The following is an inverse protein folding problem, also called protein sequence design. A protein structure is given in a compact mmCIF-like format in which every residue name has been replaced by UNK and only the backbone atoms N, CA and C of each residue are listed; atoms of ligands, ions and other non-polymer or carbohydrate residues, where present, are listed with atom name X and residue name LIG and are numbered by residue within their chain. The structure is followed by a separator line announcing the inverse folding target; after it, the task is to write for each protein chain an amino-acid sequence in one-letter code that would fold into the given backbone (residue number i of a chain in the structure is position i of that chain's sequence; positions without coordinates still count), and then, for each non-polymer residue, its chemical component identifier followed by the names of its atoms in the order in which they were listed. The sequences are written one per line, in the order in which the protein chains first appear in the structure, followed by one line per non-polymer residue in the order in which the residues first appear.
data_IF_665217522769
#
_entry.id   IF_665217522769
#
_cell.length_a   1.000
_cell.length_b   1.000
_cell.length_c   1.000
_cell.angle_alpha   90.00
_cell.angle_beta   90.00
_cell.angle_gamma   90.00
#
_symmetry.space_group_name_H-M   'P 1'
#
loop_
_entity.id
_entity.type
_entity.pdbx_description
1 polymer ?
#
# COMPACT_ATOMS: atom_id res chain seq x y z
N UNK A 1 -19.92 6.24 -13.74
CA UNK A 1 -21.18 5.90 -14.68
C UNK A 1 -22.05 5.42 -14.24
N UNK A 2 -23.34 5.64 -13.62
CA UNK A 2 -24.46 5.02 -13.85
C UNK A 2 -24.48 4.18 -15.16
N UNK A 3 -25.44 3.50 -15.38
CA UNK A 3 -26.34 2.47 -16.47
C UNK A 3 -26.99 3.57 -17.29
N UNK A 4 -27.70 4.43 -16.65
CA UNK A 4 -28.17 6.03 -16.79
C UNK A 4 -27.46 6.83 -17.71
N UNK A 5 -26.16 7.15 -16.79
CA UNK A 5 -25.14 8.20 -17.60
C UNK A 5 -24.44 7.50 -18.68
N UNK A 6 -24.08 6.65 -18.78
CA UNK A 6 -24.00 5.73 -20.38
C UNK A 6 -24.85 5.88 -21.19
N UNK A 7 -26.03 5.26 -20.72
CA UNK A 7 -27.36 5.92 -22.08
C UNK A 7 -27.52 7.18 -22.38
N UNK A 8 -26.96 7.74 -21.82
CA UNK A 8 -27.28 9.10 -22.12
C UNK A 8 -26.25 9.95 -23.19
N UNK A 9 -25.05 9.24 -22.98
CA UNK A 9 -23.91 9.48 -24.06
C UNK A 9 -23.53 8.53 -25.19
N UNK A 10 -24.97 7.90 -25.91
CA UNK A 10 -25.01 7.29 -26.77
C UNK A 10 -26.16 7.24 -27.25
N UNK A 11 -26.30 8.17 -28.03
CA UNK A 11 -27.48 8.67 -29.09
C UNK A 11 -28.40 7.36 -29.80
N UNK A 12 -27.49 6.38 -30.53
CA UNK A 12 -28.15 5.13 -30.67
C UNK A 12 -28.98 3.95 -29.97
N UNK A 13 -29.02 4.37 -28.43
CA UNK A 13 -29.53 2.98 -27.68
C UNK A 13 -30.77 3.94 -26.80
N UNK A 14 -31.35 4.80 -27.39
CA UNK A 14 -32.11 5.74 -26.17
C UNK A 14 -33.40 5.00 -25.92
N UNK A 15 -33.75 3.92 -26.63
CA UNK A 15 -35.02 3.33 -26.94
C UNK A 15 -35.17 1.91 -25.78
N UNK A 16 -33.89 1.72 -25.75
CA UNK A 16 -33.89 0.10 -24.69
C UNK A 16 -33.67 0.36 -23.20
N UNK A 17 -34.99 -0.41 -22.43
CA UNK A 17 -34.60 -0.24 -21.13
C UNK A 17 -33.15 -1.34 -20.83
N UNK A 18 -32.55 -1.31 -19.39
CA UNK A 18 -31.48 -2.73 -19.47
C UNK A 18 -32.18 -3.68 -19.52
N UNK A 19 -33.44 -4.53 -18.99
CA UNK A 19 -33.63 -5.58 -19.72
C UNK A 19 -33.47 -6.03 -20.93
N UNK A 20 -34.06 -4.74 -21.99
CA UNK A 20 -33.80 -4.79 -23.22
C UNK A 20 -32.52 -5.07 -23.92
N UNK A 21 -31.57 -4.23 -23.44
CA UNK A 21 -30.18 -4.11 -23.56
C UNK A 21 -29.52 -5.54 -23.72
N UNK A 22 -29.75 -6.02 -22.37
CA UNK A 22 -29.59 -7.59 -21.88
C UNK A 22 -30.31 -8.62 -22.56
N UNK A 23 -31.59 -8.42 -23.54
CA UNK A 23 -31.79 -8.83 -24.29
C UNK A 23 -31.55 -8.92 -25.82
N UNK A 24 -30.51 -7.63 -25.81
CA UNK A 24 -30.61 -7.51 -27.21
C UNK A 24 -29.27 -7.98 -27.72
N UNK A 25 -28.72 -7.71 -26.47
CA UNK A 25 -27.03 -8.15 -26.24
C UNK A 25 -27.24 -9.88 -26.30
N UNK A 26 -28.36 -10.76 -25.80
CA UNK A 26 -28.97 -11.78 -25.87
C UNK A 26 -29.10 -12.72 -27.15
N UNK A 27 -29.91 -11.47 -27.57
CA UNK A 27 -30.53 -11.86 -29.26
C UNK A 27 -29.17 -11.81 -29.99
N UNK A 28 -28.50 -10.87 -29.93
CA UNK A 28 -27.05 -10.98 -31.17
C UNK A 28 -26.17 -11.68 -30.72
N UNK A 29 -25.89 -12.34 -29.96
CA UNK A 29 -25.10 -13.22 -29.25
C UNK A 29 -25.97 -14.84 -29.55
N UNK A 30 -27.47 -14.95 -30.18
CA UNK A 30 -28.21 -15.96 -30.12
C UNK A 30 -28.20 -15.68 -32.15
N UNK A 31 -27.97 -14.94 -32.91
CA UNK A 31 -27.84 -14.77 -34.12
C UNK A 31 -26.16 -14.39 -34.84
N UNK A 32 -25.69 -15.17 -34.16
CA UNK A 32 -24.00 -15.06 -34.21
C UNK A 32 -23.49 -14.03 -34.53
N UNK A 33 -24.45 -12.68 -34.25
CA UNK A 33 -23.63 -11.47 -34.53
C UNK A 33 -22.51 -11.22 -33.43
N UNK A 34 -22.73 -11.21 -32.22
CA UNK A 34 -21.43 -11.33 -31.24
C UNK A 34 -21.35 -12.61 -30.99
N UNK A 35 -19.86 -12.94 -31.26
CA UNK A 35 -19.81 -14.05 -30.21
C UNK A 35 -19.11 -14.31 -28.94
N UNK A 36 -20.45 -14.16 -28.43
CA UNK A 36 -20.28 -14.36 -26.67
C UNK A 36 -20.61 -15.67 -26.53
N UNK A 37 -19.90 -16.74 -25.41
CA UNK A 37 -21.44 -17.66 -24.93
C UNK A 37 -21.60 -17.41 -24.00
N UNK A 38 -22.96 -18.28 -23.48
CA UNK A 38 -24.25 -18.26 -22.49
C UNK A 38 -23.82 -19.72 -22.05
N UNK A 39 -23.15 -19.58 -20.49
CA UNK A 39 -23.87 -21.35 -20.35
C UNK A 39 -24.30 -21.20 -19.14
N UNK A 40 -25.58 -22.28 -19.25
CA UNK A 40 -26.42 -22.25 -18.21
C UNK A 40 -25.57 -23.02 -16.85
N UNK A 41 -25.73 -22.40 -15.37
CA UNK A 41 -24.89 -22.89 -14.42
C UNK A 41 -24.44 -24.73 -14.13
N UNK A 42 -25.63 -24.83 -14.76
CA UNK A 42 -25.69 -26.89 -14.69
C UNK A 42 -24.65 -27.04 -15.69
N UNK A 43 -23.72 -26.37 -16.75
CA UNK A 43 -23.08 -27.03 -17.45
C UNK A 43 -21.96 -26.68 -17.13
N UNK A 44 -21.13 -26.01 -15.81
CA UNK A 44 -20.43 -25.41 -15.45
C UNK A 44 -19.09 -26.31 -15.20
N UNK A 45 -19.46 -27.33 -14.72
CA UNK A 45 -18.29 -27.84 -14.34
C UNK A 45 -17.53 -29.01 -15.22
N UNK A 46 -17.74 -28.74 -16.45
CA UNK A 46 -17.41 -29.55 -18.12
C UNK A 46 -16.42 -28.42 -18.50
N UNK A 47 -16.06 -27.50 -18.59
CA UNK A 47 -15.95 -26.62 -19.69
C UNK A 47 -14.14 -26.18 -19.04
N UNK A 48 -13.11 -26.37 -20.41
CA UNK A 48 -11.65 -26.44 -20.25
C UNK A 48 -11.34 -25.03 -19.43
N UNK A 49 -9.96 -25.31 -18.83
CA UNK A 49 -9.37 -24.27 -18.12
C UNK A 49 -8.99 -23.01 -18.78
N UNK A 50 -9.19 -22.84 -19.90
CA UNK A 50 -9.43 -21.63 -20.84
C UNK A 50 -10.93 -20.50 -21.10
N UNK A 51 -11.56 -21.02 -20.33
CA UNK A 51 -12.69 -20.14 -20.24
C UNK A 51 -12.86 -19.04 -18.88
N UNK A 52 -12.24 -18.18 -19.16
CA UNK A 52 -12.54 -16.99 -18.04
C UNK A 52 -13.94 -16.33 -17.60
N UNK A 53 -14.44 -16.71 -16.46
CA UNK A 53 -15.57 -16.39 -16.23
C UNK A 53 -15.57 -14.85 -15.54
N UNK A 54 -17.05 -13.98 -15.87
CA UNK A 54 -16.83 -12.54 -16.37
C UNK A 54 -17.43 -12.17 -15.55
N UNK A 55 -19.34 -12.89 -15.11
CA UNK A 55 -20.22 -12.32 -14.49
C UNK A 55 -20.90 -13.61 -14.43
N UNK A 56 -22.21 -12.87 -13.43
CA UNK A 56 -23.13 -13.99 -13.24
C UNK A 56 -24.41 -12.96 -12.89
N UNK A 57 -25.96 -13.36 -14.22
CA UNK A 57 -26.65 -12.53 -14.21
C UNK A 57 -27.73 -12.70 -13.43
N UNK A 58 -28.82 -11.79 -13.28
CA UNK A 58 -29.85 -12.02 -11.87
C UNK A 58 -30.61 -13.54 -12.28
N UNK A 59 -30.31 -14.58 -12.80
CA UNK A 59 -30.96 -15.60 -13.26
C UNK A 59 -29.75 -16.74 -12.63
N UNK A 60 -28.68 -16.36 -12.54
CA UNK A 60 -26.93 -17.42 -11.75
C UNK A 60 -26.25 -17.99 -13.43
N UNK A 61 -27.04 -17.27 -14.53
CA UNK A 61 -26.30 -17.61 -15.88
C UNK A 61 -24.67 -16.99 -16.04
N UNK A 62 -24.05 -17.70 -16.18
CA UNK A 62 -22.60 -17.23 -16.66
C UNK A 62 -22.33 -16.46 -17.60
N UNK A 63 -21.81 -15.10 -17.62
CA UNK A 63 -21.43 -14.42 -19.34
C UNK A 63 -20.67 -14.91 -19.18
N UNK A 64 -19.61 -14.93 -20.53
CA UNK A 64 -17.98 -15.23 -20.96
C UNK A 64 -17.85 -14.16 -22.11
N UNK A 65 -16.72 -13.55 -21.94
CA UNK A 65 -15.82 -12.85 -22.83
C UNK A 65 -14.90 -13.48 -23.74
N UNK A 66 -14.77 -13.47 -25.04
CA UNK A 66 -13.78 -14.17 -25.07
C UNK A 66 -12.72 -13.26 -25.52
N UNK A 67 -11.15 -13.75 -24.79
CA UNK A 67 -10.33 -12.81 -25.06
C UNK A 67 -9.66 -12.84 -26.63
N UNK A 68 -9.32 -11.32 -26.60
CA UNK A 68 -9.10 -11.14 -28.38
C UNK A 68 -10.14 -10.53 -29.11
N UNK A 69 -10.97 -10.40 -28.44
CA UNK A 69 -12.08 -9.83 -29.35
C UNK A 69 -12.52 -8.50 -28.63
N UNK A 70 -11.56 -7.26 -29.68
CA UNK A 70 -11.51 -5.63 -29.12
C UNK A 70 -13.12 -5.48 -29.06
N UNK A 71 -14.39 -5.96 -29.11
CA UNK A 71 -15.71 -4.85 -29.30
C UNK A 71 -16.38 -5.80 -27.86
N UNK A 72 -16.17 -7.33 -27.84
CA UNK A 72 -16.30 -7.87 -26.40
C UNK A 72 -15.65 -7.68 -25.18
N UNK A 73 -14.55 -6.84 -25.26
CA UNK A 73 -13.96 -6.45 -24.28
C UNK A 73 -14.27 -5.50 -23.54
N UNK A 74 -14.53 -4.27 -24.66
CA UNK A 74 -15.42 -3.00 -24.31
C UNK A 74 -17.00 -3.17 -23.60
N UNK A 75 -17.39 -3.66 -24.16
CA UNK A 75 -18.69 -4.39 -23.27
C UNK A 75 -18.32 -5.17 -22.21
N UNK A 76 -17.47 -5.74 -21.75
CA UNK A 76 -17.20 -6.49 -20.61
C UNK A 76 -16.59 -5.50 -19.26
N UNK A 77 -16.06 -4.55 -19.82
CA UNK A 77 -15.90 -3.18 -18.86
C UNK A 77 -16.96 -2.82 -18.38
N UNK A 78 -18.21 -3.10 -18.48
CA UNK A 78 -19.46 -2.67 -18.27
C UNK A 78 -20.12 -3.40 -16.87
N UNK A 79 -19.71 -4.55 -17.21
CA UNK A 79 -20.14 -5.85 -16.37
C UNK A 79 -19.13 -5.68 -15.16
N UNK A 80 -17.92 -5.52 -14.90
CA UNK A 80 -16.42 -5.51 -14.50
C UNK A 80 -16.11 -4.12 -13.68
N UNK A 81 -16.44 -4.53 -12.31
CA UNK A 81 -15.97 -3.58 -11.77
C UNK A 81 -14.62 -3.46 -11.90
N UNK A 82 -14.04 -2.34 -11.62
CA UNK A 82 -12.67 -2.01 -11.44
C UNK A 82 -12.16 -2.81 -10.08
N UNK A 83 -10.71 -3.31 -9.94
CA UNK A 83 -10.15 -3.15 -8.95
C UNK A 83 -9.24 -2.16 -8.33
N UNK A 84 -9.41 -2.00 -7.35
CA UNK A 84 -8.88 -0.63 -6.23
C UNK A 84 -7.81 -0.29 -5.64
N UNK A 85 -6.61 -0.69 -5.97
CA UNK A 85 -5.41 -0.36 -5.13
C UNK A 85 -5.33 0.69 -4.38
N UNK A 86 -5.48 0.73 -3.04
CA UNK A 86 -5.51 2.04 -2.23
C UNK A 86 -4.11 1.85 -1.15
N UNK A 87 -3.72 2.67 -0.91
CA UNK A 87 -2.46 2.84 0.18
C UNK A 87 -3.30 3.11 1.97
N UNK A 88 -3.30 2.48 2.63
CA UNK A 88 -3.28 2.67 4.17
C UNK A 88 -2.28 3.67 5.04
N UNK A 89 -1.39 4.36 4.02
CA UNK A 89 -0.30 4.92 4.97
C UNK A 89 -0.07 4.39 6.76
N UNK A 90 0.20 4.96 7.54
CA UNK A 90 0.96 4.83 8.93
C UNK A 90 -0.58 4.74 9.60
N UNK A 91 -1.81 5.42 9.28
CA UNK A 91 -3.03 5.53 10.36
C UNK A 91 -4.39 6.13 9.20
N UNK A 92 -5.03 5.83 9.52
CA UNK A 92 -6.91 6.38 8.96
C UNK A 92 -6.43 7.87 8.28
N UNK A 93 -6.05 8.95 9.76
CA UNK A 93 -5.90 10.07 8.99
C UNK A 93 -5.04 10.55 8.06
N UNK A 94 -3.68 9.88 7.53
CA UNK A 94 -3.09 10.12 6.92
C UNK A 94 -3.30 9.57 5.21
N UNK A 95 -4.63 8.88 5.32
CA UNK A 95 -5.36 8.25 3.96
C UNK A 95 -5.76 9.16 2.83
N UNK A 96 -5.87 9.14 1.99
CA UNK A 96 -5.91 10.29 0.78
C UNK A 96 -7.49 9.77 1.12
N UNK A 97 -8.37 10.69 0.70
CA UNK A 97 -9.87 11.10 0.54
C UNK A 97 -10.26 9.77 -0.31
N UNK A 98 -9.62 9.62 -1.81
CA UNK A 98 -9.68 8.57 -2.62
C UNK A 98 -9.84 7.09 -1.89
N UNK A 99 -8.98 6.71 -1.38
CA UNK A 99 -8.44 5.72 -0.41
C UNK A 99 -9.85 5.48 0.23
N UNK A 100 -10.72 6.62 0.95
CA UNK A 100 -11.44 6.17 2.03
C UNK A 100 -12.85 5.84 1.39
N UNK A 101 -12.86 7.35 0.19
CA UNK A 101 -14.07 6.68 -0.96
C UNK A 101 -14.56 5.38 -1.42
N UNK A 102 -12.84 4.75 -2.16
CA UNK A 102 -12.72 3.64 -2.35
C UNK A 102 -13.10 2.82 -1.24
N UNK A 103 -12.59 2.46 -0.19
CA UNK A 103 -12.99 1.51 0.98
C UNK A 103 -14.87 1.86 1.66
N UNK A 104 -15.24 2.91 1.61
CA UNK A 104 -16.65 2.90 1.72
C UNK A 104 -17.54 2.59 0.66
N UNK A 105 -17.22 2.23 -0.56
CA UNK A 105 -17.75 1.67 -2.01
C UNK A 105 -17.41 0.18 -1.56
N UNK A 106 -16.77 -0.68 -1.00
CA UNK A 106 -16.40 -1.69 -1.52
C UNK A 106 -17.22 -2.91 -1.03
N UNK A 107 -17.31 -3.83 -1.86
CA UNK A 107 -17.84 -5.10 -1.72
C UNK A 107 -17.00 -6.11 -1.01
N UNK A 108 -15.59 -5.90 -1.43
CA UNK A 108 -14.71 -7.10 -0.58
C UNK A 108 -13.21 -6.22 -0.75
N UNK A 109 -12.82 -6.27 0.48
CA UNK A 109 -11.19 -5.67 0.65
C UNK A 109 -10.38 -6.81 1.38
N UNK A 110 -9.66 -6.75 0.20
CA UNK A 110 -7.90 -7.72 0.64
C UNK A 110 -6.41 -6.75 1.03
N UNK A 111 -6.35 -7.04 2.04
CA UNK A 111 -5.10 -6.01 2.89
C UNK A 111 -4.44 -6.36 3.53
N UNK A 112 -3.25 -6.36 3.37
CA UNK A 112 -1.41 -6.16 4.01
C UNK A 112 -1.79 -6.29 5.90
N UNK A 113 -0.93 -6.70 6.28
CA UNK A 113 -0.47 -6.03 7.66
C UNK A 113 -0.89 -4.42 7.93
N UNK A 114 -1.82 -4.27 8.36
CA UNK A 114 -1.76 -2.59 8.50
C UNK A 114 -1.03 -2.15 10.11
N UNK A 115 -0.32 -0.48 10.27
CA UNK A 115 -0.01 -0.21 11.20
C UNK A 115 -1.61 0.36 12.59
N UNK A 116 -2.74 0.49 11.49
CA UNK A 116 -3.88 0.82 12.14
C UNK A 116 -4.48 0.04 11.05
N UNK A 117 -6.01 -0.87 12.10
CA UNK A 117 -6.60 -1.72 11.50
C UNK A 117 -8.18 -1.15 11.65
N UNK A 118 -8.21 0.63 12.22
CA UNK A 118 -9.25 1.37 12.34
C UNK A 118 -9.79 1.53 10.85
N UNK A 119 -8.99 1.59 10.18
CA UNK A 119 -9.19 2.15 8.51
C UNK A 119 -10.23 0.96 8.32
N UNK A 120 -10.22 0.04 8.12
CA UNK A 120 -10.99 -1.52 7.74
C UNK A 120 -12.54 -0.95 8.72
N UNK A 121 -12.73 -0.23 9.42
CA UNK A 121 -14.07 0.64 10.06
C UNK A 121 -14.76 1.67 8.79
N UNK A 122 -13.52 1.81 7.55
CA UNK A 122 -14.42 2.52 6.79
C UNK A 122 -15.34 1.59 5.55
N UNK A 123 -15.57 0.71 5.56
CA UNK A 123 -15.37 -0.80 5.31
C UNK A 123 -17.19 -0.51 5.42
N UNK A 124 -18.49 -1.10 4.66
CA UNK A 124 -19.88 -1.41 4.78
C UNK A 124 -19.41 -2.66 5.78
N UNK A 125 -20.44 -2.40 6.04
CA UNK A 125 -21.37 -3.43 7.73
C UNK A 125 -21.15 -5.02 6.51
N UNK A 126 -21.36 -4.99 5.36
CA UNK A 126 -21.43 -6.82 4.47
C UNK A 126 -20.42 -6.41 3.60
N UNK A 127 -18.93 -5.64 4.29
CA UNK A 127 -18.25 -6.20 3.28
C UNK A 127 -16.80 -7.27 3.40
N UNK A 128 -17.12 -8.36 2.76
CA UNK A 128 -16.06 -9.06 2.76
C UNK A 128 -14.17 -8.72 3.46
N UNK A 129 -13.84 -9.15 4.36
CA UNK A 129 -12.33 -8.34 4.53
C UNK A 129 -11.66 -9.70 4.74
N UNK A 130 -10.27 -9.57 3.50
CA UNK A 130 -9.27 -10.79 3.80
C UNK A 130 -8.37 -10.10 4.17
N UNK A 131 -7.77 -10.60 5.15
CA UNK A 131 -6.08 -10.56 5.65
C UNK A 131 -5.19 -11.34 4.53
N UNK A 132 -4.62 -10.53 3.99
CA UNK A 132 -3.52 -11.49 3.02
C UNK A 132 -2.17 -11.16 3.49
N UNK A 133 -1.42 -10.58 4.44
CA UNK A 133 -0.52 -9.91 5.27
C UNK A 133 0.00 -11.62 5.96
N UNK A 134 1.47 -11.22 6.13
CA UNK A 134 1.97 -12.12 7.60
C UNK A 134 2.27 -11.73 8.55
N UNK A 135 1.15 -12.22 9.68
CA UNK A 135 1.82 -12.08 10.79
C UNK A 135 2.84 -13.26 11.16
N UNK A 136 3.39 -12.42 11.93
CA UNK A 136 4.34 -13.84 12.75
C UNK A 136 3.45 -15.04 13.09
N UNK A 137 4.50 -16.22 13.19
CA UNK A 137 3.01 -17.00 13.06
C UNK A 137 2.42 -17.48 12.56
N UNK A 138 1.40 -17.21 11.16
CA UNK A 138 0.28 -17.69 10.66
C UNK A 138 0.76 -18.23 9.13
N UNK A 139 0.04 -19.26 8.82
CA UNK A 139 -0.19 -19.46 7.49
C UNK A 139 -0.05 -18.47 6.58
N UNK A 140 1.42 -17.89 5.43
CA UNK A 140 0.67 -16.83 4.93
C UNK A 140 0.21 -17.23 3.05
N UNK A 141 -0.29 -15.96 2.98
CA UNK A 141 -1.03 -16.20 1.35
C UNK A 141 0.18 -16.25 0.51
N UNK A 142 0.05 -17.02 -0.22
CA UNK A 142 1.00 -16.74 -1.24
C UNK A 142 0.86 -15.54 -2.41
N UNK A 143 2.12 -15.00 -3.22
CA UNK A 143 1.10 -14.03 -4.28
C UNK A 143 0.61 -14.69 -5.07
N UNK A 144 0.68 -15.64 -5.80
CA UNK A 144 0.01 -16.31 -6.44
C UNK A 144 -1.52 -16.42 -6.24
N UNK A 145 -1.79 -16.90 -4.93
CA UNK A 145 -2.92 -16.93 -4.18
C UNK A 145 -3.58 -15.57 -3.48
N UNK A 146 -2.77 -14.38 -3.34
CA UNK A 146 -3.47 -13.24 -3.42
C UNK A 146 -3.82 -12.92 -4.61
N UNK A 147 -3.26 -13.09 -5.88
CA UNK A 147 -3.41 -12.82 -7.23
C UNK A 147 -4.81 -13.53 -7.96
N UNK A 148 -4.70 -14.77 -7.53
CA UNK A 148 -6.04 -15.73 -7.69
C UNK A 148 -7.46 -15.04 -7.15
N UNK A 149 -7.07 -14.51 -5.88
CA UNK A 149 -8.43 -13.90 -5.12
C UNK A 149 -8.59 -12.48 -5.69
N UNK A 150 -7.78 -11.94 -6.38
CA UNK A 150 -8.29 -10.60 -6.88
C UNK A 150 -8.76 -11.04 -8.59
N UNK A 151 -8.94 -11.81 -9.05
CA UNK A 151 -9.56 -12.67 -10.42
C UNK A 151 -10.86 -12.77 -9.89
N UNK A 152 -10.79 -13.99 -9.30
CA UNK A 152 -12.24 -14.47 -8.59
C UNK A 152 -13.15 -13.50 -8.23
N UNK A 153 -12.94 -12.19 -7.21
CA UNK A 153 -13.72 -11.37 -6.64
C UNK A 153 -14.12 -9.93 -7.95
N UNK A 154 -12.96 -10.09 -8.49
CA UNK A 154 -13.54 -9.11 -10.05
C UNK A 154 -14.30 -9.77 -11.09
N UNK A 155 -13.93 -10.91 -11.42
CA UNK A 155 -14.96 -11.71 -12.08
C UNK A 155 -16.28 -12.02 -11.82
N UNK A 156 -16.65 -11.75 -10.29
CA UNK A 156 -18.05 -11.91 -10.04
C UNK A 156 -18.27 -10.14 -10.04
N UNK A 157 -17.97 -9.33 -10.55
CA UNK A 157 -18.30 -7.93 -10.27
C UNK A 157 -18.02 -7.25 -9.13
N UNK A 158 -17.33 -7.83 -8.34
CA UNK A 158 -17.29 -6.88 -7.22
C UNK A 158 -16.30 -5.71 -7.04
N UNK A 159 -17.18 -4.62 -6.26
CA UNK A 159 -15.88 -3.71 -6.33
C UNK A 159 -14.99 -4.13 -5.31
N UNK A 160 -13.90 -4.14 -5.77
CA UNK A 160 -12.47 -4.60 -4.70
C UNK A 160 -11.82 -3.87 -4.51
N UNK A 161 -11.26 -3.79 -3.44
CA UNK A 161 -10.36 -3.12 -2.85
C UNK A 161 -9.16 -3.91 -2.64
N UNK A 162 -7.83 -3.78 -3.29
CA UNK A 162 -6.85 -4.28 -2.63
C UNK A 162 -5.94 -2.83 -1.62
N UNK A 163 -6.22 -3.46 -0.20
CA UNK A 163 -5.42 -2.25 0.80
C UNK A 163 -4.22 -2.67 1.01
N UNK A 164 -3.07 -2.07 0.74
CA UNK A 164 -1.86 -2.21 1.01
C UNK A 164 -1.31 -1.23 1.73
N UNK A 165 -0.18 -1.45 2.64
CA UNK A 165 0.34 -0.49 3.82
C UNK A 165 1.13 0.40 3.46
N UNK A 166 1.52 1.75 3.47
CA UNK A 166 1.99 2.93 2.94
C UNK A 166 1.21 2.73 1.28
N UNK A 167 2.31 3.12 0.44
CA UNK A 167 1.79 3.92 -0.54
C UNK A 167 1.92 2.23 -1.70
N UNK A 168 0.84 1.91 -2.82
CA UNK A 168 0.49 0.47 -3.64
C UNK A 168 2.46 0.58 -4.38
N UNK A 169 2.60 1.51 -4.96
CA UNK A 169 4.02 1.36 -5.70
C UNK A 169 5.15 1.36 -5.26
N UNK A 170 5.24 1.74 -4.31
CA UNK A 170 6.97 1.74 -3.16
C UNK A 170 6.97 0.45 -2.62
N UNK A 171 7.76 -0.71 -3.29
CA UNK A 171 8.05 -2.05 -2.78
C UNK A 171 6.76 -2.68 -2.14
N UNK A 172 5.83 -2.36 -2.89
CA UNK A 172 4.83 -3.09 -2.54
C UNK A 172 4.02 -4.39 -3.24
N UNK A 173 5.08 -5.03 -4.03
CA UNK A 173 4.68 -5.59 -5.37
C UNK A 173 3.34 -5.79 -6.44
N UNK A 174 3.18 -4.46 -6.16
CA UNK A 174 1.69 -3.92 -7.43
C UNK A 174 2.16 -4.52 -8.68
N UNK A 175 3.22 -4.00 -9.27
CA UNK A 175 3.12 -5.31 -10.51
C UNK A 175 2.90 -6.26 -10.72
N UNK A 176 3.59 -7.48 -9.65
CA UNK A 176 2.39 -9.07 -9.98
C UNK A 176 1.51 -9.28 -10.06
N UNK A 177 0.40 -7.98 -8.59
CA UNK A 177 -1.15 -8.12 -8.87
C UNK A 177 -1.43 -7.38 -10.71
N UNK A 178 -0.98 -6.32 -10.59
CA UNK A 178 -1.41 -5.36 -11.99
C UNK A 178 -1.73 -6.18 -13.25
N UNK A 179 0.27 -7.02 -13.23
CA UNK A 179 0.08 -7.75 -14.73
C UNK A 179 -0.61 -8.93 -14.35
N UNK A 180 -0.97 -9.65 -13.54
CA UNK A 180 -2.40 -10.29 -13.71
C UNK A 180 -3.63 -10.11 -14.10
N UNK A 181 -3.67 -9.04 -13.74
CA UNK A 181 -5.18 -8.33 -13.66
C UNK A 181 -5.47 -7.93 -15.27
N UNK A 182 -4.08 -7.76 -15.82
CA UNK A 182 -3.79 -7.20 -17.35
C UNK A 182 -4.01 -8.28 -18.35
N UNK A 183 -3.23 -9.39 -17.98
CA UNK A 183 -2.86 -10.59 -18.78
C UNK A 183 -4.56 -11.24 -18.82
N UNK A 184 -5.58 -11.09 -18.22
CA UNK A 184 -7.03 -11.09 -17.78
C UNK A 184 -7.75 -10.36 -18.52
N UNK A 185 -7.40 -8.93 -18.90
CA UNK A 185 -8.04 -7.92 -19.56
C UNK A 185 -9.05 -7.14 -18.45
N UNK A 186 -9.31 -7.31 -17.23
CA UNK A 186 -9.47 -6.99 -15.80
C UNK A 186 -9.21 -5.46 -15.71
N UNK A 187 -10.13 -4.36 -15.76
CA UNK A 187 -9.84 -3.18 -15.05
C UNK A 187 -9.41 -3.35 -13.72
N UNK A 188 -8.29 -2.25 -13.77
CA UNK A 188 -7.90 -1.53 -12.43
C UNK A 188 -7.40 0.05 -12.20
N UNK A 189 -7.58 0.63 -10.95
CA UNK A 189 -7.21 1.30 -10.70
C UNK A 189 -6.35 1.53 -9.65
N UNK A 190 -4.63 2.29 -10.02
CA UNK A 190 -3.65 2.36 -8.46
C UNK A 190 -4.05 3.78 -8.36
N UNK A 191 -4.16 4.08 -6.96
CA UNK A 191 -4.46 5.39 -6.18
C UNK A 191 -3.09 5.07 -5.55
N UNK A 192 -2.27 6.89 -5.48
CA UNK A 192 -1.07 7.01 -4.79
C UNK A 192 -1.62 7.59 -3.71
N UNK A 193 -0.40 6.78 -2.57
CA UNK A 193 -1.00 7.45 -1.14
C UNK A 193 0.39 7.66 -0.78
N UNK A 194 0.27 7.61 0.63
CA UNK A 194 1.80 8.20 2.00
C UNK A 194 2.57 7.63 2.22
N UNK A 195 3.51 7.01 1.02
CA UNK A 195 4.10 6.40 1.37
C UNK A 195 5.04 6.23 2.97
N UNK A 196 5.56 5.49 3.96
CA UNK A 196 6.30 5.33 4.91
C UNK A 196 7.76 6.05 4.84
N UNK A 197 8.05 6.71 3.87
CA UNK A 197 9.48 7.15 3.14
C UNK A 197 8.75 8.35 3.75
N UNK A 198 7.67 8.95 3.05
CA UNK A 198 7.49 10.43 3.49
C UNK A 198 7.15 10.66 4.78
N UNK A 199 6.35 9.73 5.65
CA UNK A 199 6.14 9.64 6.86
C UNK A 199 7.47 9.92 7.94
N UNK A 200 8.05 9.13 7.67
CA UNK A 200 9.84 8.73 8.57
C UNK A 200 10.18 9.84 8.04
N UNK A 201 10.05 10.63 7.39
CA UNK A 201 11.07 12.09 7.06
C UNK A 201 10.42 13.37 7.16
N UNK A 202 9.47 13.44 6.83
CA UNK A 202 9.01 14.84 6.72
C UNK A 202 8.29 14.87 8.36
N UNK A 203 7.56 14.09 9.12
CA UNK A 203 7.09 14.46 10.39
C UNK A 203 8.43 14.52 10.99
N UNK A 204 9.59 13.91 11.22
CA UNK A 204 10.51 13.77 12.05
C UNK A 204 11.42 14.93 11.73
N UNK A 205 11.60 15.53 10.67
CA UNK A 205 12.46 16.73 10.59
C UNK A 205 13.90 15.72 9.41
N UNK A 206 14.28 14.53 9.58
CA UNK A 206 14.91 14.08 8.63
C UNK A 206 14.81 14.10 7.16
N UNK A 207 15.04 14.75 6.56
CA UNK A 207 14.30 15.45 5.44
C UNK A 207 15.14 14.83 4.41
N UNK A 208 14.59 14.51 3.21
CA UNK A 208 15.08 13.56 2.19
C UNK A 208 16.37 14.35 1.51
N UNK A 209 15.58 15.83 1.46
CA UNK A 209 16.61 17.09 0.83
C UNK A 209 16.69 18.32 0.96
N UNK A 210 17.96 18.82 1.66
CA UNK A 210 18.32 19.82 1.87
C UNK A 210 19.14 21.03 0.85
N UNK A 211 18.57 21.85 0.71
CA UNK A 211 19.42 23.32 0.19
C UNK A 211 20.94 23.14 0.19
N UNK A 212 21.99 23.15 -0.29
CA UNK A 212 23.55 23.45 0.86
C UNK A 212 24.05 21.68 0.86
N UNK A 213 23.08 21.14 0.82
CA UNK A 213 23.45 19.72 1.60
C UNK A 213 23.99 18.60 0.65
N UNK A 214 22.33 17.96 0.49
CA UNK A 214 22.48 17.20 -0.77
C UNK A 214 21.22 17.52 -1.47
N UNK A 215 21.14 17.48 -3.11
CA UNK A 215 20.19 17.74 -4.14
C UNK A 215 19.57 16.36 -4.03
N UNK A 216 19.57 15.19 -4.02
CA UNK A 216 19.02 14.18 -4.42
C UNK A 216 19.31 13.11 -2.68
N UNK A 217 18.48 12.05 -2.93
CA UNK A 217 18.40 10.65 -1.96
C UNK A 217 18.28 9.25 -2.88
N UNK A 218 18.46 8.28 -2.35
CA UNK A 218 18.47 6.95 -3.33
C UNK A 218 17.72 6.05 -2.24
N UNK A 219 16.60 5.60 -2.91
CA UNK A 219 15.62 4.46 -2.07
C UNK A 219 15.83 3.43 -2.24
N UNK A 220 15.86 2.39 -1.49
CA UNK A 220 16.07 1.18 -1.72
C UNK A 220 15.76 -0.07 -1.08
N UNK A 221 15.72 -1.46 -1.72
CA UNK A 221 15.17 -2.68 -0.44
C UNK A 221 16.42 -3.83 -0.06
N UNK A 222 16.70 -4.34 0.72
CA UNK A 222 17.81 -5.43 0.41
C UNK A 222 17.29 -6.30 -0.02
N UNK A 223 16.06 -6.53 0.11
CA UNK A 223 15.76 -7.18 0.49
C UNK A 223 15.31 -7.98 -1.37
N UNK A 224 15.20 -9.05 -1.86
CA UNK A 224 15.65 -9.70 -3.07
C UNK A 224 14.28 -10.75 -3.02
N UNK A 225 13.97 -11.15 -4.34
CA UNK A 225 12.69 -12.35 -4.80
C UNK A 225 13.16 -13.38 -4.03
N UNK A 226 12.26 -14.26 -3.14
CA UNK A 226 11.95 -15.51 -2.43
C UNK A 226 12.46 -14.83 -1.49
N UNK A 227 12.92 -13.71 -0.66
CA UNK A 227 13.52 -12.90 0.59
C UNK A 227 14.32 -13.83 1.21
N UNK A 228 15.61 -13.69 -0.40
CA UNK A 228 17.08 -13.43 0.04
C UNK A 228 17.29 -11.65 0.31
N UNK A 229 18.43 -11.32 1.09
CA UNK A 229 19.00 -10.65 1.16
C UNK A 229 20.34 -10.10 -0.08
N UNK A 230 20.44 -9.23 -0.76
CA UNK A 230 21.81 -9.10 -1.34
C UNK A 230 22.54 -7.80 -1.42
N UNK A 231 23.72 -7.87 -1.41
CA UNK A 231 24.80 -6.66 -1.60
C UNK A 231 23.64 -5.23 -2.41
N UNK A 232 24.12 -4.24 -2.20
CA UNK A 232 23.84 -3.07 -3.10
C UNK A 232 24.78 -2.02 -3.42
N UNK A 233 24.88 -1.19 -4.32
CA UNK A 233 25.50 -0.03 -4.79
C UNK A 233 24.73 1.21 -4.48
N UNK A 234 24.77 1.93 -3.18
CA UNK A 234 24.74 3.26 -3.90
C UNK A 234 25.38 3.95 -4.65
N UNK A 235 24.88 3.94 -6.12
CA UNK A 235 25.16 4.69 -7.17
C UNK A 235 25.61 6.24 -6.67
N UNK A 236 24.77 6.68 -5.56
CA UNK A 236 25.04 8.10 -5.47
C UNK A 236 25.56 8.60 -4.03
N UNK A 237 26.36 7.79 -3.75
CA UNK A 237 27.74 8.13 -2.61
C UNK A 237 27.39 9.36 -1.56
N UNK A 238 27.50 10.51 -2.45
CA UNK A 238 27.18 11.57 -1.51
C UNK A 238 26.12 12.05 -1.37
N UNK A 239 24.88 11.20 -1.60
CA UNK A 239 22.99 11.60 -1.29
C UNK A 239 23.13 10.56 0.22
N UNK A 240 21.69 11.18 0.71
CA UNK A 240 21.23 10.00 1.51
C UNK A 240 21.17 8.77 1.10
N UNK A 241 21.12 7.67 1.53
CA UNK A 241 20.34 6.14 1.15
C UNK A 241 19.24 5.85 2.47
N UNK A 242 18.05 5.62 1.87
CA UNK A 242 17.18 5.00 2.13
C UNK A 242 16.69 3.35 2.08
N UNK A 243 16.58 2.89 3.51
CA UNK A 243 16.55 1.58 3.05
C UNK A 243 15.60 0.94 3.64
N UNK A 244 14.31 0.50 2.96
CA UNK A 244 13.35 -0.49 3.27
C UNK A 244 13.51 -1.68 3.36
N UNK A 245 12.78 -2.14 4.91
CA UNK A 245 12.69 -4.21 5.01
C UNK A 245 14.19 -4.24 5.70
N UNK A 246 14.68 -3.13 5.99
CA UNK A 246 16.00 -3.05 6.66
C UNK A 246 16.43 -3.43 8.06
N UNK A 247 15.80 -3.34 8.71
CA UNK A 247 14.69 -3.65 10.51
C UNK A 247 15.31 -4.49 10.84
N UNK A 248 15.47 -5.41 10.41
CA UNK A 248 16.22 -6.90 10.70
C UNK A 248 17.48 -7.37 10.23
N UNK A 249 17.93 -6.22 9.67
CA UNK A 249 19.50 -6.58 9.05
C UNK A 249 20.14 -5.48 9.35
N UNK A 250 20.27 -4.48 10.08
CA UNK A 250 20.79 -3.42 9.89
C UNK A 250 22.00 -3.35 10.19
N UNK A 251 22.93 -4.46 10.70
CA UNK A 251 23.96 -4.87 10.52
C UNK A 251 24.43 -4.50 9.64
N UNK A 252 23.93 -5.40 8.71
CA UNK A 252 24.72 -6.20 7.43
C UNK A 252 24.62 -4.98 6.52
N UNK A 253 23.30 -4.30 6.58
CA UNK A 253 23.35 -3.17 5.21
C UNK A 253 24.04 -2.54 5.62
N UNK A 254 24.79 -1.94 6.91
CA UNK A 254 25.37 -0.79 7.46
C UNK A 254 27.18 -1.43 6.69
N UNK A 255 27.37 -2.72 7.08
CA UNK A 255 28.44 -3.30 6.70
C UNK A 255 28.99 -3.22 5.22
N UNK A 256 27.55 -3.56 4.73
CA UNK A 256 27.75 -3.40 2.95
C UNK A 256 27.91 -2.05 2.44
N UNK A 257 27.24 -1.19 3.10
CA UNK A 257 27.30 0.66 2.45
C UNK A 257 28.66 0.79 3.07
N UNK A 258 29.19 0.57 4.32
CA UNK A 258 31.05 0.57 4.36
C UNK A 258 31.70 -0.18 2.90
N UNK A 259 31.27 -1.55 2.69
CA UNK A 259 32.40 -1.65 2.12
C UNK A 259 31.92 -0.99 0.39
N UNK A 260 30.81 -0.63 0.54
CA UNK A 260 30.97 0.30 -1.12
C UNK A 260 31.06 2.08 -1.01
N UNK A 261 31.92 2.32 -0.12
CA UNK A 261 32.61 3.69 0.58
C UNK A 261 31.95 4.50 1.23
N UNK A 262 30.93 4.16 1.61
CA UNK A 262 30.21 5.29 2.71
C UNK A 262 30.85 5.13 4.08
N UNK A 263 31.66 6.21 4.46
CA UNK A 263 32.55 6.34 5.69
C UNK A 263 31.86 6.14 7.05
N UNK A 264 32.50 5.20 7.96
CA UNK A 264 32.13 4.75 9.23
C UNK A 264 31.31 5.76 10.13
N UNK A 265 31.66 7.17 10.03
CA UNK A 265 31.16 8.01 10.78
C UNK A 265 30.37 8.87 10.17
N UNK A 266 29.49 8.17 8.78
CA UNK A 266 28.40 8.87 8.43
C UNK A 266 27.32 8.91 9.40
N UNK A 267 26.22 9.91 9.11
CA UNK A 267 25.46 9.55 10.07
C UNK A 267 24.33 8.92 9.60
N UNK A 268 23.43 7.98 10.64
CA UNK A 268 22.72 6.87 10.32
C UNK A 268 21.64 7.07 11.75
N UNK A 269 20.59 7.15 11.01
CA UNK A 269 19.17 6.91 11.95
C UNK A 269 18.30 6.03 11.19
N UNK A 270 17.43 4.54 12.35
CA UNK A 270 16.28 4.00 11.90
C UNK A 270 15.14 4.61 12.69
N UNK A 271 13.90 4.97 11.99
CA UNK A 271 12.97 5.81 12.13
C UNK A 271 11.72 4.36 12.57
N UNK A 272 11.45 4.00 13.61
CA UNK A 272 10.46 2.69 13.82
C UNK A 272 8.67 3.64 13.58
N UNK A 273 7.86 2.40 13.37
CA UNK A 273 6.64 3.14 13.31
C UNK A 273 5.89 4.48 13.03
N UNK A 274 6.80 4.88 11.99
CA UNK A 274 6.58 6.57 11.37
C UNK A 274 5.21 7.10 11.36
N UNK A 275 4.49 7.86 12.03
CA UNK A 275 3.13 8.16 12.27
C UNK A 275 2.66 7.66 13.07
N UNK A 276 2.88 6.69 13.79
CA UNK A 276 2.11 6.26 15.13
C UNK A 276 2.01 6.16 16.30
N UNK A 277 1.16 6.47 17.64
CA UNK A 277 2.18 6.85 18.46
C UNK A 277 2.85 6.13 18.98
N UNK A 278 4.19 5.32 18.75
CA UNK A 278 4.65 4.54 19.38
C UNK A 278 6.22 4.65 18.70
N UNK A 279 6.26 5.57 17.45
CA UNK A 279 7.18 6.39 17.02
C UNK A 279 8.42 6.24 17.54
N UNK A 280 9.26 6.43 17.43
CA UNK A 280 10.44 6.19 17.50
C UNK A 280 11.59 6.37 16.94
N UNK A 281 12.41 7.11 17.08
CA UNK A 281 14.05 7.58 16.24
C UNK A 281 15.15 7.22 17.34
N UNK A 282 15.74 6.51 16.97
CA UNK A 282 17.43 5.91 17.12
C UNK A 282 18.89 6.62 16.02
N UNK A 283 19.12 7.34 16.32
CA UNK A 283 20.49 8.24 15.77
C UNK A 283 21.59 7.36 16.42
N UNK A 284 22.78 7.38 15.24
CA UNK A 284 23.83 6.80 14.97
C UNK A 284 24.57 7.68 14.01
N UNK A 285 25.86 6.66 13.41
CA UNK A 285 26.86 6.14 13.01
C UNK A 285 26.67 5.04 12.05
N UNK A 286 26.71 5.06 10.72
CA UNK A 286 27.70 3.69 10.17
C UNK A 286 28.28 2.69 11.10
N UNK A 287 29.07 3.02 12.05
CA UNK A 287 29.74 2.33 13.00
C UNK A 287 28.50 1.84 14.06
N UNK A 288 28.29 2.69 14.51
CA UNK A 288 27.49 2.28 15.91
C UNK A 288 26.06 2.24 16.15
N UNK A 289 25.25 2.57 14.96
CA UNK A 289 24.04 2.36 14.67
C UNK A 289 23.34 1.11 14.69
N UNK A 290 24.14 0.20 14.64
CA UNK A 290 23.59 -1.62 14.60
C UNK A 290 23.54 -1.74 16.19
N UNK A 291 24.57 -1.48 16.73
CA UNK A 291 24.96 -2.02 18.16
C UNK A 291 23.93 -1.30 19.30
N UNK A 292 23.40 -0.21 18.56
CA UNK A 292 22.34 0.50 19.36
C UNK A 292 20.94 -0.55 19.42
N UNK A 293 20.45 -0.45 17.79
CA UNK A 293 19.31 -1.47 17.74
C UNK A 293 19.16 -2.92 18.23
N UNK A 294 20.43 -3.31 18.02
CA UNK A 294 20.71 -5.01 18.53
C UNK A 294 20.12 -5.18 20.14
N UNK A 295 19.93 -3.96 20.82
CA UNK A 295 19.54 -3.77 22.19
C UNK A 295 18.18 -3.83 22.56
N UNK A 296 17.57 -3.30 21.35
CA UNK A 296 15.85 -3.18 20.92
C UNK A 296 15.07 -3.93 20.42
N UNK A 297 13.61 -4.09 21.06
CA UNK A 297 13.14 -5.37 20.68
C UNK A 297 12.95 -5.08 18.87
N UNK A 298 12.66 -6.11 17.98
CA UNK A 298 12.59 -6.34 16.75
C UNK A 298 11.22 -5.08 16.75
N UNK A 299 11.64 -4.06 15.87
CA UNK A 299 9.89 -3.09 15.20
C UNK A 299 10.73 -3.32 13.58
N UNK A 300 9.34 -2.59 13.20
CA UNK A 300 9.12 -2.37 11.40
C UNK A 300 9.98 -0.45 11.57
N UNK A 301 11.01 -0.29 10.59
CA UNK A 301 11.49 0.62 10.65
C UNK A 301 12.27 0.90 9.40
N UNK A 302 12.58 2.05 8.81
CA UNK A 302 13.25 3.12 7.63
C UNK A 302 14.16 3.53 8.57
N UNK A 303 15.21 2.56 7.38
CA UNK A 303 16.88 3.02 7.70
C UNK A 303 17.11 4.05 6.62
N UNK A 304 17.46 5.33 7.59
CA UNK A 304 18.26 6.53 6.86
C UNK A 304 19.54 6.89 7.00
N UNK A 305 20.77 6.59 5.89
CA UNK A 305 22.26 6.93 6.54
C UNK A 305 23.08 7.80 5.50
N UNK A 306 23.37 9.23 5.75
CA UNK A 306 23.84 10.43 5.02
C UNK A 306 23.18 11.09 5.97
N UNK A 307 23.92 12.26 5.70
CA UNK A 307 23.98 13.62 5.93
C UNK A 307 22.08 14.10 6.10
N UNK A 308 22.21 14.30 7.65
CA UNK A 308 20.88 14.90 7.73
C UNK A 308 19.99 13.46 8.73
N UNK A 309 20.35 12.54 9.14
CA UNK A 309 20.06 11.13 9.81
C UNK A 309 20.08 12.04 11.40
N UNK A 310 20.71 12.74 11.66
CA UNK A 310 20.81 13.63 13.19
C UNK A 310 20.14 14.80 13.37
N UNK A 311 19.33 15.33 12.18
CA UNK A 311 18.70 16.32 11.97
C UNK A 311 17.12 16.12 12.60
N UNK A 312 16.97 15.54 13.21
CA UNK A 312 15.34 15.65 13.55
C UNK A 312 15.20 16.51 13.97
N UNK A 313 13.64 16.69 14.15
CA UNK A 313 12.78 17.51 14.99
C UNK A 313 12.91 17.11 16.40
N UNK A 314 13.10 17.97 17.85
CA UNK A 314 13.09 16.85 19.09
C UNK A 314 12.15 16.95 19.64
N UNK A 315 11.13 17.40 19.03
CA UNK A 315 9.68 17.30 19.60
C UNK A 315 8.66 17.81 18.50
N UNK A 316 8.32 16.74 17.98
CA UNK A 316 6.22 16.60 17.44
C UNK A 316 5.87 15.97 19.24
N UNK A 317 5.98 16.83 20.05
CA UNK A 317 4.69 16.60 21.00
C UNK A 317 3.31 16.66 20.39
N UNK A 318 2.24 16.06 20.15
CA UNK A 318 0.52 15.92 20.28
C UNK A 318 0.36 16.48 21.45
N UNK A 319 0.26 18.55 21.62
CA UNK A 319 -0.65 18.30 22.54
C UNK A 319 -1.84 18.26 22.74
N UNK A 320 -2.91 17.72 21.90
CA UNK A 320 -4.02 17.12 22.04
C UNK A 320 -3.50 15.99 23.00
N UNK A 321 -2.66 15.22 23.31
CA UNK A 321 -2.45 13.83 24.70
C UNK A 321 -1.38 13.94 25.42
N UNK A 322 -1.20 15.17 26.02
CA UNK A 322 -0.57 15.36 27.15
C UNK A 322 -1.15 14.71 28.54
N UNK A 323 -0.43 13.71 29.35
CA UNK A 323 -1.28 13.59 30.42
C UNK A 323 -0.30 14.27 31.22
N UNK A 324 -1.25 14.55 32.92
CA UNK A 324 -0.70 15.22 33.76
C UNK A 324 0.48 14.99 34.20
N UNK A 325 0.88 13.75 34.10
CA UNK A 325 2.25 13.30 34.27
C UNK A 325 3.15 14.07 33.24
N UNK A 326 3.47 14.49 32.72
CA UNK A 326 3.81 14.36 31.61
C UNK A 326 4.28 16.60 31.67
N UNK A 327 3.25 17.04 32.17
CA UNK A 327 3.61 18.46 33.08
C UNK A 327 4.62 17.96 34.42
N UNK A 328 4.33 17.33 35.39
CA UNK A 328 4.87 16.88 36.28
C UNK A 328 6.48 16.84 36.20
N UNK A 329 6.40 15.74 35.59
CA UNK A 329 8.05 15.17 34.69
C UNK A 329 8.59 17.04 34.12
N UNK A 330 8.30 17.68 33.06
CA UNK A 330 8.25 18.15 32.49
C UNK A 330 8.98 19.39 33.25
N UNK A 331 8.57 20.15 34.50
CA UNK A 331 8.08 20.99 35.75
C UNK A 331 9.53 20.70 36.59
N UNK A 332 9.63 19.09 36.82
CA UNK A 332 10.57 18.49 37.49
C UNK A 332 12.22 18.78 36.82
N UNK A 333 11.94 18.76 35.71
CA UNK A 333 13.20 18.99 34.69
C UNK A 333 13.80 20.52 34.71
N UNK A 334 12.64 21.29 34.43
CA UNK A 334 12.75 22.74 34.63
C UNK A 334 13.43 22.94 36.20
N UNK A 335 13.06 22.83 36.75
CA UNK A 335 13.51 22.83 38.24
C UNK A 335 14.68 22.74 38.90
N UNK A 336 15.33 21.06 37.88
CA UNK A 336 16.86 20.95 38.19
C UNK A 336 17.85 21.92 37.41
N UNK A 337 17.02 22.60 36.19
CA UNK A 337 17.79 23.33 35.80
C UNK A 337 17.82 24.81 35.99
N UNK A 338 17.00 25.30 36.41
CA UNK A 338 16.88 26.21 36.76
C UNK A 338 18.15 26.72 38.43
N UNK A 339 18.60 27.80 37.78
CA UNK A 339 19.81 28.74 38.76
C UNK A 339 19.17 29.07 39.87
N UNK A 340 19.78 28.22 41.34
CA UNK A 340 19.33 28.57 42.82
C UNK A 340 19.04 29.41 42.84
N UNK A 341 17.89 30.72 43.67
CA UNK A 341 18.09 31.76 43.76
C UNK A 341 19.43 32.15 44.52
N UNK A 342 20.79 31.63 45.21
CA UNK A 342 21.29 32.15 45.19
C UNK A 342 22.74 32.41 44.42
N UNK A 343 22.84 31.49 43.38
CA UNK A 343 23.26 31.69 42.43
C UNK A 343 22.65 33.09 41.23
N UNK A 344 21.68 33.12 41.04
CA UNK A 344 21.03 34.42 40.64
C UNK A 344 21.39 36.04 41.42
N UNK A 345 21.56 36.21 42.67
CA UNK A 345 21.34 36.75 43.92
C UNK A 345 23.18 37.46 43.69
N UNK A 346 24.09 36.84 43.25
CA UNK A 346 25.91 36.56 43.42
C UNK A 346 26.21 37.40 41.77
#
# INVERSE_FOLDING_TARGET
MNIHDLIQALPELRTSTAETLCSDIATAIRTEELDLALIPKSNADTTNANQEFDYFDANGHRVFFRKGFSAAMELRRLFVQRVIFAGAAPSRGMCTVEALEALNQADVCLHDVLFDDTILNELPEDATVIHVGKRCGAHAIRQPEINQLLLDYARQGKRVVRLKAGDPGIFGRLCEETDTLSAHELPFKVQAAVSSLSVATTATGILLTRRGSHRGFTVMTPRCAGGETRSFDPTARDMPVILFMASHIVRQSLEDLNQHGIATDTPAAIIYDAGCPQQSIVCGTVATLADIVEQMPPRTGLLYVGHGADTHWPNWRDSENLQPEDFSQAIAAIKQQLPTKEACLA
#
